data_IF_363551720209
#
_entry.id   IF_363551720209
#
_cell.length_a   1.000
_cell.length_b   1.000
_cell.length_c   1.000
_cell.angle_alpha   90.00
_cell.angle_beta   90.00
_cell.angle_gamma   90.00
#
_symmetry.space_group_name_H-M   'P 1'
#
loop_
_entity.id
_entity.type
_entity.pdbx_description
1 polymer ?
#
# COMPACT_ATOMS: atom_id res chain seq x y z
N UNK A 1 -30.79 3.51 -6.86
CA UNK A 1 -29.34 3.30 -5.74
C UNK A 1 -28.28 3.99 -6.33
N UNK A 2 -27.93 4.55 -4.83
CA UNK A 2 -26.82 5.09 -4.44
C UNK A 2 -25.27 4.08 -4.66
N UNK A 3 -25.05 4.44 -5.86
CA UNK A 3 -23.31 3.75 -5.84
C UNK A 3 -22.24 4.71 -5.15
N UNK A 4 -22.68 3.68 -4.11
CA UNK A 4 -21.27 4.17 -3.02
C UNK A 4 -19.87 4.35 -3.41
N UNK A 5 -19.36 5.71 -4.20
CA UNK A 5 -17.99 5.49 -4.38
C UNK A 5 -17.05 5.58 -3.33
N UNK A 6 -16.32 4.88 -3.03
CA UNK A 6 -15.47 5.09 -1.83
C UNK A 6 -14.40 5.62 -2.81
N UNK A 7 -12.97 6.20 -2.08
CA UNK A 7 -11.45 6.98 -2.25
C UNK A 7 -10.70 5.73 -1.78
N UNK A 8 -9.88 4.84 -3.02
CA UNK A 8 -9.15 4.00 -2.51
C UNK A 8 -8.05 4.41 -2.96
N UNK A 9 -6.93 3.51 -2.79
CA UNK A 9 -5.32 3.83 -3.18
C UNK A 9 -4.83 2.20 -3.91
N UNK A 10 -5.11 2.58 -5.09
CA UNK A 10 -4.18 1.21 -5.63
C UNK A 10 -3.14 1.03 -5.74
N UNK A 11 -2.09 0.17 -5.86
CA UNK A 11 -0.84 -0.43 -6.45
C UNK A 11 -1.09 -1.21 -7.46
N UNK A 12 -0.03 -0.77 -8.23
CA UNK A 12 0.25 -1.31 -9.41
C UNK A 12 1.33 -1.82 -9.58
N UNK A 13 1.54 -3.34 -9.69
CA UNK A 13 3.19 -3.48 -9.65
C UNK A 13 2.97 -3.98 -11.76
N UNK A 14 4.77 -4.25 -12.11
CA UNK A 14 4.65 -4.83 -13.06
C UNK A 14 4.66 -3.95 -14.13
N UNK A 15 4.62 -3.21 -14.31
CA UNK A 15 4.74 -1.67 -15.30
C UNK A 15 5.43 -2.29 -16.48
N UNK A 16 5.63 -1.68 -17.69
CA UNK A 16 7.23 -1.26 -18.36
C UNK A 16 7.72 -0.24 -18.15
N UNK A 17 8.73 0.34 -18.59
CA UNK A 17 9.01 1.54 -17.95
C UNK A 17 8.20 2.42 -19.62
N UNK A 18 7.87 2.49 -20.32
CA UNK A 18 6.88 2.82 -21.57
C UNK A 18 5.54 3.88 -20.64
N UNK A 19 5.32 3.25 -19.69
CA UNK A 19 4.15 3.59 -18.90
C UNK A 19 4.10 4.35 -18.40
N UNK A 20 3.14 5.60 -19.25
CA UNK A 20 2.93 7.01 -18.90
C UNK A 20 1.73 6.80 -17.36
N UNK A 21 1.42 8.25 -16.83
CA UNK A 21 0.83 8.77 -15.65
C UNK A 21 -0.71 9.01 -15.74
N UNK A 22 -1.09 9.47 -17.44
CA UNK A 22 -1.99 9.14 -18.36
C UNK A 22 -2.43 8.16 -18.97
N UNK A 23 -1.55 7.12 -19.48
CA UNK A 23 -2.19 5.68 -19.57
C UNK A 23 -2.54 4.83 -18.44
N UNK A 24 -2.11 5.09 -17.39
CA UNK A 24 -3.21 4.43 -16.13
C UNK A 24 -4.38 5.44 -15.94
N UNK A 25 -4.40 6.74 -15.87
CA UNK A 25 -5.41 7.66 -15.46
C UNK A 25 -6.70 7.00 -16.41
N UNK A 26 -6.17 6.79 -17.95
CA UNK A 26 -7.52 6.29 -19.04
C UNK A 26 -7.81 4.61 -18.65
N UNK A 27 -6.90 3.42 -18.08
CA UNK A 27 -7.14 2.77 -17.66
C UNK A 27 -7.90 2.45 -16.69
N UNK A 28 -7.71 3.14 -15.58
CA UNK A 28 -8.24 3.18 -14.46
C UNK A 28 -9.57 4.10 -14.72
N UNK A 29 -9.44 4.89 -15.37
CA UNK A 29 -10.80 5.83 -15.32
C UNK A 29 -12.33 5.41 -15.64
N UNK A 30 -11.83 3.89 -16.70
CA UNK A 30 -12.63 3.33 -17.02
C UNK A 30 -14.09 2.01 -15.75
N UNK A 31 -13.16 2.05 -14.22
CA UNK A 31 -13.72 1.99 -13.25
C UNK A 31 -14.06 2.85 -12.20
N UNK A 32 -13.56 3.88 -11.61
CA UNK A 32 -13.76 4.78 -11.16
C UNK A 32 -13.13 5.85 -11.52
N UNK A 33 -13.12 7.21 -10.95
CA UNK A 33 -12.48 8.59 -11.20
C UNK A 33 -11.23 9.07 -10.14
N UNK A 34 -10.01 8.78 -11.12
CA UNK A 34 -9.00 9.14 -10.84
C UNK A 34 -8.73 10.00 -10.81
N UNK A 35 -8.11 10.60 -9.10
CA UNK A 35 -7.81 11.84 -8.09
C UNK A 35 -5.85 12.14 -8.84
N UNK A 36 -5.58 11.05 -8.49
CA UNK A 36 -4.25 11.07 -8.60
C UNK A 36 -3.47 9.83 -8.69
N UNK A 37 -2.06 10.29 -9.68
CA UNK A 37 -1.13 8.91 -9.82
C UNK A 37 0.38 9.26 -9.72
N UNK A 38 1.00 8.22 -9.42
CA UNK A 38 2.25 8.13 -8.61
C UNK A 38 2.86 7.21 -9.31
N UNK A 39 4.00 7.39 -10.01
CA UNK A 39 4.97 6.26 -10.98
C UNK A 39 6.00 6.26 -10.14
N UNK A 40 6.65 4.75 -9.58
CA UNK A 40 7.77 4.52 -9.57
C UNK A 40 8.48 4.33 -9.98
N UNK A 41 10.03 3.78 -9.79
CA UNK A 41 10.57 3.13 -10.97
C UNK A 41 12.42 3.34 -9.80
N UNK A 42 11.80 1.96 -9.76
CA UNK A 42 13.20 1.45 -8.68
C UNK A 42 14.36 1.20 -9.90
N UNK A 43 15.39 2.15 -10.11
CA UNK A 43 16.70 1.51 -10.87
C UNK A 43 17.45 0.18 -10.01
N UNK A 44 18.37 0.27 -10.68
CA UNK A 44 19.54 -0.79 -9.98
C UNK A 44 20.93 -0.14 -9.96
N UNK A 45 21.83 -0.69 -9.38
CA UNK A 45 22.95 0.24 -8.93
C UNK A 45 23.79 0.50 -10.46
N UNK A 46 23.85 0.03 -11.83
CA UNK A 46 23.87 0.40 -12.90
C UNK A 46 22.88 1.65 -13.67
N UNK A 47 22.26 2.49 -12.81
CA UNK A 47 20.90 2.84 -13.09
C UNK A 47 20.06 2.18 -14.09
N UNK A 48 20.19 0.91 -14.31
CA UNK A 48 19.08 0.42 -14.99
C UNK A 48 17.58 -0.13 -14.22
N UNK A 49 16.36 0.41 -14.74
CA UNK A 49 14.70 0.43 -14.21
C UNK A 49 14.75 -1.19 -14.23
N UNK A 50 14.86 -1.87 -13.39
CA UNK A 50 14.34 -3.03 -12.80
C UNK A 50 12.91 -3.62 -12.57
N UNK A 51 12.32 -2.69 -11.84
CA UNK A 51 11.05 -2.96 -11.41
C UNK A 51 10.49 -1.45 -11.20
N UNK A 52 9.37 -1.23 -12.30
CA UNK A 52 8.62 0.00 -12.17
C UNK A 52 6.72 -0.60 -11.38
N UNK A 53 6.43 0.83 -10.22
CA UNK A 53 5.29 0.42 -10.43
C UNK A 53 4.74 1.96 -9.64
N UNK A 54 3.45 2.17 -9.67
CA UNK A 54 2.07 3.32 -9.35
C UNK A 54 1.43 2.80 -8.14
N UNK A 55 1.29 3.80 -8.07
CA UNK A 55 0.15 4.60 -6.87
C UNK A 55 -0.99 4.64 -7.25
N UNK A 56 -2.40 4.62 -7.78
CA UNK A 56 -3.43 5.55 -8.12
C UNK A 56 -4.55 5.46 -6.95
N UNK A 57 -4.48 7.09 -6.81
CA UNK A 57 -5.81 7.21 -6.27
C UNK A 57 -7.10 7.55 -7.19
N UNK A 58 -7.98 6.41 -6.81
CA UNK A 58 -9.17 6.81 -7.68
C UNK A 58 -10.42 6.30 -5.90
N UNK A 59 -11.78 7.22 -6.78
CA UNK A 59 -12.80 7.04 -6.47
C UNK A 59 -14.01 6.07 -6.96
N UNK A 60 -13.65 4.69 -6.54
CA UNK A 60 -14.32 3.57 -6.68
C UNK A 60 -15.73 2.91 -6.38
N UNK A 61 -16.62 2.40 -7.03
CA UNK A 61 -17.73 1.40 -6.66
C UNK A 61 -17.17 0.29 -6.02
N UNK A 62 -17.61 -0.07 -4.57
CA UNK A 62 -17.06 -1.65 -4.05
C UNK A 62 -17.54 -2.69 -5.02
N UNK A 63 -18.10 -3.05 -6.18
CA UNK A 63 -18.63 -3.60 -7.11
C UNK A 63 -17.51 -3.44 -7.63
N UNK A 64 -17.19 -2.82 -8.98
CA UNK A 64 -16.36 -2.61 -9.66
C UNK A 64 -14.88 -2.54 -9.15
N UNK A 65 -14.92 -1.82 -8.05
CA UNK A 65 -13.12 -2.56 -7.09
C UNK A 65 -12.50 -3.81 -7.37
N UNK A 66 -14.08 -4.59 -6.86
CA UNK A 66 -13.59 -5.96 -6.78
C UNK A 66 -13.41 -6.97 -8.22
N UNK A 67 -14.50 -5.96 -9.08
CA UNK A 67 -13.99 -6.67 -10.68
C UNK A 67 -12.76 -6.13 -11.23
N UNK A 68 -11.93 -5.15 -11.05
CA UNK A 68 -10.99 -4.24 -11.39
C UNK A 68 -9.76 -4.78 -10.77
N UNK A 69 -9.86 -5.51 -9.35
CA UNK A 69 -8.76 -6.53 -8.79
C UNK A 69 -9.26 -7.75 -9.00
N UNK A 70 -10.08 -8.65 -9.67
CA UNK A 70 -9.84 -9.76 -10.21
C UNK A 70 -9.28 -10.13 -11.64
N UNK A 71 -10.43 -8.71 -12.25
CA UNK A 71 -9.47 -9.08 -13.87
C UNK A 71 -8.62 -8.58 -14.06
N UNK A 72 -7.62 -7.22 -13.56
CA UNK A 72 -6.78 -6.81 -13.85
C UNK A 72 -5.21 -7.28 -13.30
N UNK A 73 -5.50 -8.29 -12.07
CA UNK A 73 -4.45 -8.55 -11.75
C UNK A 73 -4.06 -9.75 -12.09
N UNK A 74 -2.88 -9.95 -12.64
CA UNK A 74 -1.65 -10.81 -13.24
C UNK A 74 -2.18 -10.73 -14.59
N UNK A 75 -2.63 -9.62 -15.42
CA UNK A 75 -2.90 -9.58 -16.54
C UNK A 75 -1.60 -8.91 -17.09
N UNK A 76 -1.71 -9.63 -18.46
CA UNK A 76 -0.20 -9.28 -19.07
C UNK A 76 -1.34 -7.58 -19.87
N UNK A 77 -0.32 -6.69 -20.00
CA UNK A 77 -0.13 -5.31 -19.97
C UNK A 77 0.74 -4.94 -20.73
N UNK A 78 0.80 -4.24 -22.06
CA UNK A 78 1.70 -3.16 -22.35
C UNK A 78 3.26 -4.32 -22.61
N UNK A 79 3.41 -5.32 -22.73
CA UNK A 79 4.24 -6.30 -22.34
C UNK A 79 5.05 -6.96 -20.94
N UNK A 80 4.16 -6.01 -19.67
CA UNK A 80 3.79 -6.62 -18.19
C UNK A 80 3.54 -7.13 -18.00
N UNK A 81 3.60 -7.83 -16.97
CA UNK A 81 2.48 -8.63 -15.63
C UNK A 81 1.44 -7.67 -14.55
N UNK A 82 0.43 -7.25 -14.82
CA UNK A 82 0.02 -6.22 -14.03
C UNK A 82 -0.15 -6.87 -12.69
N UNK A 83 0.61 -6.08 -11.64
CA UNK A 83 -0.30 -6.82 -10.12
C UNK A 83 -1.00 -5.70 -9.62
N UNK A 84 -2.49 -5.90 -9.57
CA UNK A 84 -3.05 -4.83 -8.80
C UNK A 84 -2.96 -5.65 -7.35
N UNK A 85 -3.15 -4.72 -6.83
CA UNK A 85 -3.07 -4.78 -5.04
C UNK A 85 -4.26 -3.17 -4.64
N UNK A 86 -4.65 -3.77 -3.71
CA UNK A 86 -5.18 -2.65 -2.80
C UNK A 86 -4.19 -1.86 -2.22
N UNK A 87 -3.47 -0.46 -2.78
CA UNK A 87 -2.01 -0.66 -1.66
C UNK A 87 -3.28 -0.39 -0.08
N UNK A 88 -2.19 -0.49 0.77
CA UNK A 88 -2.73 -0.60 2.04
C UNK A 88 -2.83 0.94 2.37
N UNK A 89 -3.96 1.65 2.16
CA UNK A 89 -3.75 3.29 2.97
C UNK A 89 -3.18 2.88 3.68
N UNK A 90 -2.20 3.98 3.80
CA UNK A 90 -0.80 4.59 4.44
C UNK A 90 -0.79 2.90 6.19
N UNK A 91 0.00 2.18 6.26
CA UNK A 91 0.65 1.38 7.20
C UNK A 91 0.66 2.46 8.27
N UNK A 92 0.58 3.97 7.34
CA UNK A 92 1.15 4.96 8.63
C UNK A 92 -0.47 5.37 9.48
N UNK A 93 -1.28 5.09 8.32
CA UNK A 93 -2.87 5.12 9.32
C UNK A 93 -3.35 3.70 10.10
N UNK A 94 -2.70 2.67 9.98
CA UNK A 94 -2.43 2.09 11.15
C UNK A 94 -2.08 2.22 12.35
N UNK A 95 -0.87 2.95 12.23
CA UNK A 95 -0.83 3.37 13.72
C UNK A 95 -1.28 4.68 13.85
N UNK A 96 -2.50 5.27 13.18
CA UNK A 96 -3.67 6.49 13.71
C UNK A 96 -4.84 5.74 14.17
N UNK A 97 -5.40 4.50 13.64
CA UNK A 97 -6.71 3.54 14.09
C UNK A 97 -6.50 3.02 15.50
N UNK A 98 -4.88 2.84 15.58
CA UNK A 98 -5.00 2.02 16.89
C UNK A 98 -4.99 3.77 18.16
N UNK A 99 -5.16 4.67 17.92
CA UNK A 99 -5.85 5.30 18.91
C UNK A 99 -7.42 4.99 18.88
N UNK A 100 -7.73 3.83 17.92
CA UNK A 100 -9.47 3.40 18.48
C UNK A 100 -9.12 1.90 18.32
N UNK A 101 -8.37 1.24 19.22
CA UNK A 101 -8.42 -0.57 19.27
C UNK A 101 -7.45 -0.97 18.61
N UNK A 102 -6.16 -1.29 19.01
CA UNK A 102 -5.87 -2.96 19.52
C UNK A 102 -4.04 -2.34 19.08
N UNK A 103 -3.06 -1.68 18.91
CA UNK A 103 -1.68 -2.02 19.16
C UNK A 103 -0.97 -3.31 19.83
N UNK A 104 -1.74 -4.32 19.75
CA UNK A 104 -0.95 -5.02 19.83
C UNK A 104 0.33 -5.80 19.20
N UNK A 105 1.76 -5.94 19.01
CA UNK A 105 2.82 -6.91 18.67
C UNK A 105 3.41 -5.68 17.79
N UNK A 106 4.04 -5.02 18.90
CA UNK A 106 5.97 -4.84 18.06
C UNK A 106 6.58 -3.98 19.00
N UNK A 107 6.68 -4.49 20.16
CA UNK A 107 8.10 -3.93 21.07
C UNK A 107 8.22 -5.26 22.37
N UNK A 108 8.28 -6.08 22.27
CA UNK A 108 8.95 -6.98 23.08
C UNK A 108 10.37 -7.39 23.60
N UNK A 109 11.29 -6.22 23.13
CA UNK A 109 12.35 -6.22 23.80
C UNK A 109 13.24 -5.04 24.17
N UNK A 110 12.63 -4.25 24.54
CA UNK A 110 12.78 -3.37 25.45
C UNK A 110 12.32 -3.44 26.99
N UNK A 111 11.73 -4.46 27.20
CA UNK A 111 10.94 -4.66 28.92
C UNK A 111 11.72 -5.58 29.58
N UNK A 112 12.54 -6.07 29.46
CA UNK A 112 13.66 -7.59 30.26
C UNK A 112 14.47 -6.90 30.53
N UNK A 113 14.90 -5.89 30.80
CA UNK A 113 16.18 -5.02 31.27
C UNK A 113 16.08 -4.83 32.39
N UNK A 114 14.63 -4.20 33.05
CA UNK A 114 14.59 -2.77 34.08
C UNK A 114 14.07 -4.04 34.96
N UNK A 115 14.02 -5.02 34.94
CA UNK A 115 13.60 -5.96 36.41
C UNK A 115 14.31 -6.74 37.31
N UNK A 116 15.75 -6.32 36.77
CA UNK A 116 17.04 -6.77 37.34
C UNK A 116 18.09 -5.75 38.46
N UNK A 117 17.71 -4.57 38.44
CA UNK A 117 18.10 -3.46 39.05
C UNK A 117 17.63 -3.06 39.91
N UNK A 118 16.59 -4.07 40.60
CA UNK A 118 15.62 -3.14 41.84
C UNK A 118 15.33 -4.56 42.68
N UNK A 119 16.33 -5.54 42.95
CA UNK A 119 16.32 -6.50 44.00
C UNK A 119 17.83 -6.53 44.56
N UNK A 120 18.46 -5.68 43.90
CA UNK A 120 19.95 -5.46 45.10
C UNK A 120 19.24 -3.59 45.64
N UNK A 121 18.59 -3.48 46.29
CA UNK A 121 18.26 -2.61 47.73
C UNK A 121 17.69 -2.43 48.55
N UNK A 122 16.90 -3.56 48.90
CA UNK A 122 16.40 -3.84 49.77
C UNK A 122 16.73 -4.82 51.06
N UNK A 123 18.36 -4.31 50.76
CA UNK A 123 18.91 -5.38 51.90
C UNK A 123 20.20 -4.60 52.71
N UNK A 124 19.91 -3.41 52.76
CA UNK A 124 20.28 -2.10 54.24
C UNK A 124 19.58 -1.22 54.47
N UNK A 125 18.57 -1.90 55.00
CA UNK A 125 17.77 -1.35 56.37
C UNK A 125 17.78 -1.73 57.56
#
# INVERSE_FOLDING_TARGET
MKVNRERKRLYVGGLSQDISEADLQNQFSRFGDVSDVDIITRKDDQGNPQKVFAYINISIAEADLKKCMSVLNKTKWKGGTLQIQLAKESFLHRISQRTSSSVLTVNVKQRRQQLRSRAIQERNG
#
